data_IF_732586024936
#
_entry.id   IF_732586024936
#
_cell.length_a   1.000
_cell.length_b   1.000
_cell.length_c   1.000
_cell.angle_alpha   90.00
_cell.angle_beta   90.00
_cell.angle_gamma   90.00
#
_symmetry.space_group_name_H-M   'P 1'
#
loop_
_entity.id
_entity.type
_entity.pdbx_description
1 polymer ?
#
# COMPACT_ATOMS: atom_id res chain seq x y z
N UNK A 1 12.12 -3.18 12.58
CA UNK A 1 11.93 -3.32 11.18
C UNK A 1 12.64 -2.43 10.96
N UNK A 2 13.65 -2.47 9.95
CA UNK A 2 15.04 -1.29 9.66
C UNK A 2 14.10 -0.55 8.92
N UNK A 3 14.30 0.87 8.81
CA UNK A 3 13.42 2.41 8.38
C UNK A 3 13.53 2.43 7.14
N UNK A 4 14.34 1.91 6.50
CA UNK A 4 14.59 1.78 4.82
C UNK A 4 13.64 1.29 4.07
N UNK A 5 13.09 -0.16 4.50
CA UNK A 5 11.94 -0.90 4.61
C UNK A 5 10.48 -0.68 4.00
N UNK A 6 10.20 0.32 4.50
CA UNK A 6 9.25 0.91 4.77
C UNK A 6 8.78 1.81 3.26
N UNK A 7 9.98 2.88 2.76
CA UNK A 7 9.81 3.49 1.48
C UNK A 7 9.64 2.90 0.64
N UNK A 8 11.01 1.77 0.37
CA UNK A 8 11.22 1.04 -1.13
C UNK A 8 9.61 -0.38 -1.17
N UNK A 9 9.27 -0.33 -0.38
CA UNK A 9 8.30 -1.46 -0.36
C UNK A 9 6.90 -0.69 -0.96
N UNK A 10 6.46 0.79 -0.23
CA UNK A 10 5.81 1.73 -0.32
C UNK A 10 5.70 1.76 -1.97
N UNK A 11 6.94 2.43 -2.79
CA UNK A 11 7.34 2.46 -3.86
C UNK A 11 7.07 1.23 -5.01
N UNK A 12 7.41 0.01 -4.44
CA UNK A 12 6.88 -1.22 -5.74
C UNK A 12 5.50 -1.11 -5.36
N UNK A 13 5.05 -0.60 -4.71
CA UNK A 13 2.93 -1.10 -4.91
C UNK A 13 2.67 0.31 -5.89
N UNK A 14 3.08 1.60 -5.81
CA UNK A 14 2.86 2.21 -6.33
C UNK A 14 2.97 2.05 -7.83
N UNK A 15 4.42 1.92 -8.31
CA UNK A 15 4.71 1.25 -9.51
C UNK A 15 4.10 -0.07 -10.22
N UNK A 16 3.84 -1.00 -9.07
CA UNK A 16 3.02 -2.17 -9.65
C UNK A 16 1.17 -1.29 -10.08
N UNK A 17 0.39 -0.52 -9.11
CA UNK A 17 -0.38 0.23 -9.84
C UNK A 17 -0.43 0.92 -11.39
N UNK A 18 0.76 1.83 -11.73
CA UNK A 18 1.19 2.83 -12.59
C UNK A 18 1.42 1.34 -13.92
N UNK A 19 2.14 0.35 -13.85
CA UNK A 19 2.32 -1.09 -14.76
C UNK A 19 1.41 -1.90 -15.01
N UNK A 20 0.01 -1.26 -14.36
CA UNK A 20 -1.27 -2.25 -14.26
C UNK A 20 -0.73 -3.94 -13.77
N UNK A 21 -0.05 -4.41 -12.97
CA UNK A 21 0.64 -6.12 -12.94
C UNK A 21 -0.28 -6.50 -11.70
N UNK A 22 -0.63 -7.71 -12.38
CA UNK A 22 -1.75 -8.75 -11.35
C UNK A 22 -0.99 -8.61 -10.32
N UNK A 23 -1.68 -8.56 -8.86
CA UNK A 23 -0.71 -8.70 -7.81
C UNK A 23 -0.09 -9.51 -7.66
N UNK A 24 -0.55 -11.39 -7.73
CA UNK A 24 0.05 -12.12 -7.82
C UNK A 24 0.70 -13.57 -8.97
N UNK A 25 -0.58 -13.57 -9.64
CA UNK A 25 -1.02 -14.61 -10.29
C UNK A 25 -0.70 -14.78 -11.69
N UNK A 26 0.29 -14.19 -12.13
CA UNK A 26 0.76 -14.04 -13.43
C UNK A 26 2.50 -13.63 -13.29
N UNK A 27 2.82 -13.56 -11.64
CA UNK A 27 4.58 -12.91 -11.82
C UNK A 27 5.13 -14.17 -11.39
N UNK A 28 6.10 -14.83 -13.02
CA UNK A 28 7.08 -15.50 -13.53
C UNK A 28 6.23 -16.55 -14.30
N UNK A 29 5.46 -16.90 -14.69
CA UNK A 29 5.14 -17.44 -16.28
C UNK A 29 5.60 -16.84 -16.77
N UNK A 30 6.81 -17.44 -17.62
CA UNK A 30 7.65 -17.18 -18.90
C UNK A 30 6.90 -16.46 -19.95
N UNK A 31 6.77 -15.39 -20.78
CA UNK A 31 5.68 -15.31 -21.36
C UNK A 31 4.85 -13.30 -21.27
N UNK A 32 4.92 -13.14 -19.93
CA UNK A 32 4.15 -11.65 -19.85
C UNK A 32 5.66 -10.75 -19.12
N UNK A 33 5.68 -9.36 -20.16
CA UNK A 33 6.99 -8.77 -19.72
C UNK A 33 7.21 -8.65 -18.48
N UNK A 34 7.94 -8.92 -17.74
CA UNK A 34 8.54 -8.49 -16.54
C UNK A 34 9.53 -7.39 -16.85
N UNK A 35 9.39 -6.16 -16.46
CA UNK A 35 9.99 -4.73 -16.40
C UNK A 35 10.97 -4.95 -15.51
N UNK A 36 12.29 -5.27 -16.17
CA UNK A 36 13.85 -5.81 -15.89
C UNK A 36 13.94 -5.03 -14.55
N UNK A 37 13.26 -3.80 -13.95
CA UNK A 37 13.50 -3.04 -13.13
C UNK A 37 12.85 -3.81 -11.84
N UNK A 38 11.73 -4.77 -12.12
CA UNK A 38 11.18 -5.17 -11.06
C UNK A 38 11.94 -6.32 -10.49
N UNK A 39 12.71 -7.32 -11.02
CA UNK A 39 13.62 -8.37 -10.88
C UNK A 39 14.71 -7.63 -9.92
N UNK A 40 15.13 -7.04 -10.35
CA UNK A 40 16.63 -6.26 -9.57
C UNK A 40 16.05 -5.98 -8.64
N UNK A 41 14.51 -5.42 -7.84
CA UNK A 41 14.42 -4.60 -7.00
C UNK A 41 13.39 -5.28 -6.05
N UNK A 42 13.45 -6.41 -6.40
CA UNK A 42 12.35 -7.62 -6.08
C UNK A 42 12.66 -8.27 -4.54
N UNK A 43 11.81 -7.79 -3.42
CA UNK A 43 12.14 -8.68 -2.60
C UNK A 43 11.54 -9.30 -2.60
N UNK A 44 12.40 -11.06 -2.63
CA UNK A 44 11.98 -12.51 -3.08
C UNK A 44 10.62 -12.79 -2.66
N UNK A 45 9.95 -13.09 -3.35
CA UNK A 45 8.39 -12.98 -3.84
C UNK A 45 7.86 -14.00 -1.81
N UNK A 46 8.36 -14.74 -1.66
CA UNK A 46 7.93 -15.02 -0.28
C UNK A 46 7.72 -14.09 0.79
N UNK A 47 9.54 -13.21 1.07
CA UNK A 47 9.10 -12.11 1.79
C UNK A 47 8.21 -10.90 1.39
N UNK A 48 8.34 -10.65 0.12
CA UNK A 48 7.19 -9.60 -0.39
C UNK A 48 5.63 -9.75 0.20
N UNK A 49 5.59 -11.48 0.08
CA UNK A 49 3.83 -11.88 0.29
C UNK A 49 4.21 -12.21 2.13
N UNK A 50 5.16 -12.00 3.07
CA UNK A 50 5.38 -12.02 4.30
C UNK A 50 4.91 -10.84 4.70
N UNK A 51 5.83 -9.57 4.20
CA UNK A 51 5.28 -8.41 4.23
C UNK A 51 3.90 -7.47 4.18
N UNK A 52 3.11 -8.22 2.93
CA UNK A 52 1.71 -7.93 2.70
C UNK A 52 1.27 -8.53 3.66
N UNK A 53 1.19 -10.00 4.14
CA UNK A 53 0.44 -10.00 5.30
C UNK A 53 0.89 -9.41 6.95
N UNK A 54 1.81 -8.83 7.40
CA UNK A 54 2.38 -8.36 8.33
C UNK A 54 2.03 -6.83 8.14
N UNK A 55 1.41 -6.13 7.24
CA UNK A 55 1.32 -4.77 7.49
C UNK A 55 0.14 -4.22 8.00
N UNK A 56 0.71 -4.07 9.28
CA UNK A 56 -0.44 -2.68 9.78
C UNK A 56 -0.20 -1.76 10.05
N UNK A 57 -1.56 -0.79 9.82
CA UNK A 57 -1.47 0.48 9.69
C UNK A 57 -1.94 1.41 11.40
N UNK A 58 -2.72 0.26 12.11
CA UNK A 58 -3.06 0.31 13.56
C UNK A 58 -2.53 -0.61 14.15
N UNK A 59 -2.39 -0.63 15.94
CA UNK A 59 -1.99 -1.06 16.81
C UNK A 59 -3.36 -1.89 17.12
N UNK A 60 -3.37 -3.32 17.06
CA UNK A 60 -4.14 -3.88 17.32
C UNK A 60 -4.32 -3.82 18.71
N UNK A 61 -3.64 -3.90 19.74
CA UNK A 61 -3.70 -3.55 21.35
C UNK A 61 -4.44 -2.38 22.01
N UNK A 62 -4.76 -1.24 21.06
CA UNK A 62 -4.74 0.23 21.67
C UNK A 62 -6.21 0.58 21.31
N UNK A 63 -6.59 -0.69 19.99
CA UNK A 63 -7.90 -0.25 19.68
C UNK A 63 -9.37 -0.58 20.41
N UNK A 64 -10.12 0.22 20.63
CA UNK A 64 -11.09 0.34 21.68
C UNK A 64 -12.25 0.20 20.56
N UNK A 65 -13.26 -0.90 20.56
CA UNK A 65 -14.02 -1.16 19.59
C UNK A 65 -15.12 -0.37 19.42
N UNK A 66 -15.35 -0.30 20.70
CA UNK A 66 -16.80 0.65 20.92
C UNK A 66 -16.94 1.82 21.15
N UNK A 67 -15.46 2.40 20.86
CA UNK A 67 -15.38 3.90 21.45
C UNK A 67 -14.50 4.94 20.17
N UNK A 68 -14.65 3.85 19.02
CA UNK A 68 -13.65 3.72 17.57
C UNK A 68 -15.22 4.41 16.45
N UNK A 69 -14.60 5.86 15.88
CA UNK A 69 -15.47 6.65 15.33
C UNK A 69 -15.99 5.70 14.25
N UNK A 70 -15.23 5.25 13.77
CA UNK A 70 -15.86 4.31 12.23
C UNK A 70 -15.47 2.82 12.54
N UNK A 71 -16.13 1.69 13.10
CA UNK A 71 -15.73 0.53 13.23
C UNK A 71 -15.41 -0.60 12.13
N UNK A 72 -16.03 -0.30 11.15
CA UNK A 72 -15.55 -0.47 10.12
C UNK A 72 -14.44 -0.57 9.49
N UNK A 73 -13.72 0.99 9.58
CA UNK A 73 -12.82 1.09 9.02
C UNK A 73 -11.49 0.64 10.22
N UNK A 74 -11.83 0.31 11.41
CA UNK A 74 -10.56 0.28 11.99
C UNK A 74 -8.80 0.47 11.89
N UNK A 75 -8.95 -0.87 10.28
CA UNK A 75 -8.14 -1.22 10.39
C UNK A 75 -6.71 -0.46 8.91
N UNK A 76 -7.85 0.98 8.96
CA UNK A 76 -7.37 1.62 7.96
C UNK A 76 -7.46 3.21 8.24
N UNK A 77 -8.18 3.21 9.39
CA UNK A 77 -8.84 4.15 10.11
C UNK A 77 -7.81 5.76 10.56
N UNK A 78 -6.34 5.12 10.82
CA UNK A 78 -5.05 6.27 10.88
C UNK A 78 -4.36 6.66 9.16
N UNK A 79 -4.71 6.12 8.34
CA UNK A 79 -3.86 6.07 6.80
C UNK A 79 -5.44 7.33 6.38
N UNK A 80 -6.63 7.08 6.70
CA UNK A 80 -7.84 7.63 6.15
C UNK A 80 -7.45 8.99 6.12
N UNK A 81 -6.18 9.96 7.36
CA UNK A 81 -6.49 11.34 7.52
C UNK A 81 -5.96 11.72 6.04
N UNK A 82 -5.58 10.92 5.22
CA UNK A 82 -4.57 11.21 4.30
C UNK A 82 -5.45 12.21 3.14
N UNK A 83 -6.68 11.75 3.53
CA UNK A 83 -8.27 12.34 2.70
C UNK A 83 -8.54 13.65 2.54
N UNK A 84 -8.31 13.86 4.50
CA UNK A 84 -8.24 15.17 4.84
C UNK A 84 -7.66 15.91 4.26
N UNK A 85 -6.19 15.26 4.13
CA UNK A 85 -4.74 16.71 3.70
C UNK A 85 -5.12 16.39 2.39
N UNK A 86 -5.14 15.83 1.47
CA UNK A 86 -5.58 16.02 0.36
C UNK A 86 -6.81 17.07 -0.17
N UNK A 87 -8.00 17.18 0.58
CA UNK A 87 -9.01 17.92 0.47
C UNK A 87 -8.53 19.23 0.72
N UNK A 88 -7.64 19.50 1.50
CA UNK A 88 -6.84 20.54 2.49
C UNK A 88 -6.18 21.21 1.53
N UNK A 89 -5.34 20.57 0.69
CA UNK A 89 -4.44 20.76 -0.43
C UNK A 89 -4.71 21.04 -2.18
N UNK A 90 -5.79 20.72 -2.14
CA UNK A 90 -6.65 20.62 -3.49
C UNK A 90 -7.45 21.92 -3.48
N UNK A 91 -7.50 22.91 -4.07
CA UNK A 91 -8.30 23.97 -4.48
C UNK A 91 -9.45 23.49 -5.84
N UNK A 92 -10.29 22.84 -6.18
CA UNK A 92 -11.04 23.10 -6.82
C UNK A 92 -10.70 23.56 -8.19
N UNK A 93 -10.38 23.88 -9.26
CA UNK A 93 -11.22 24.82 -10.42
C UNK A 93 -12.70 24.74 -10.73
N UNK A 94 -13.10 25.90 -10.36
CA UNK A 94 -14.70 25.98 -10.65
C UNK A 94 -14.61 25.68 -12.34
N UNK A 95 -15.74 24.67 -12.37
CA UNK A 95 -16.22 24.10 -13.86
C UNK A 95 -16.68 24.87 -14.53
N UNK A 96 -16.45 26.08 -14.99
CA UNK A 96 -17.28 27.21 -15.76
C UNK A 96 -18.27 26.07 -16.77
#
# INVERSE_FOLDING_TARGET
>A
MSTQVKPVFLGIIILQGIVQKPLQSGIGRRGHCVAPIFEATYVRKKRFSIIMKFLHFTNNDTIDLETHPQPGLRKVYEVYDINRKFKSSYVPERMC
#
